data_IF_270642922129
#
_entry.id   IF_270642922129
#
_cell.length_a   1.000
_cell.length_b   1.000
_cell.length_c   1.000
_cell.angle_alpha   90.00
_cell.angle_beta   90.00
_cell.angle_gamma   90.00
#
_symmetry.space_group_name_H-M   'P 1'
#
loop_
_entity.id
_entity.type
_entity.pdbx_description
1 polymer ?
#
# COMPACT_ATOMS: atom_id res chain seq x y z
N UNK A 1 9.69 -7.70 7.54
CA UNK A 1 9.48 -7.80 5.69
C UNK A 1 9.17 -6.36 5.61
N UNK A 2 9.90 -6.00 4.07
CA UNK A 2 9.03 -4.53 3.52
C UNK A 2 8.02 -5.07 2.41
N UNK A 3 7.19 -5.03 2.29
CA UNK A 3 6.49 -5.10 1.00
C UNK A 3 6.27 -4.41 0.43
N UNK A 4 6.63 -3.92 -1.10
CA UNK A 4 6.21 -3.25 -2.29
C UNK A 4 4.88 -3.24 -2.82
N UNK A 5 3.59 -2.52 -2.86
CA UNK A 5 2.77 -2.71 -3.62
C UNK A 5 3.08 -1.81 -4.69
N UNK A 6 1.40 -1.50 -5.21
CA UNK A 6 1.59 -0.55 -6.53
C UNK A 6 0.13 -0.86 -6.99
N UNK A 7 -0.89 0.39 -7.18
CA UNK A 7 -2.29 0.11 -7.48
C UNK A 7 -2.47 1.09 -8.83
N UNK A 8 -3.95 1.11 -9.37
CA UNK A 8 -3.87 2.32 -10.40
C UNK A 8 -4.98 2.97 -9.82
N UNK A 9 -5.13 3.83 -9.12
CA UNK A 9 -6.68 5.39 -9.08
C UNK A 9 -6.53 6.39 -9.79
N UNK A 10 -7.70 7.22 -9.68
CA UNK A 10 -7.46 8.41 -9.82
C UNK A 10 -7.84 9.36 -8.86
N UNK A 11 -7.00 10.61 -9.31
CA UNK A 11 -6.98 11.71 -8.85
C UNK A 11 -7.56 12.76 -8.97
N UNK A 12 -8.03 13.95 -8.25
CA UNK A 12 -8.73 14.86 -8.84
C UNK A 12 -7.85 16.47 -7.76
N UNK A 13 -7.84 17.40 -8.47
CA UNK A 13 -7.15 18.44 -7.91
C UNK A 13 -7.44 19.83 -8.65
N UNK A 14 -7.19 20.80 -8.22
CA UNK A 14 -7.26 22.06 -8.89
C UNK A 14 -5.78 22.53 -9.05
N UNK A 15 -5.03 22.91 -10.13
CA UNK A 15 -3.78 23.38 -10.94
C UNK A 15 -4.33 24.67 -10.37
N UNK A 16 -3.07 25.73 -10.05
CA UNK A 16 -2.15 26.82 -10.03
C UNK A 16 -3.28 27.90 -10.59
N UNK A 17 -4.15 27.49 -11.52
CA UNK A 17 -5.21 28.35 -11.97
C UNK A 17 -6.12 28.03 -11.92
N UNK A 18 -6.38 27.53 -10.51
CA UNK A 18 -7.95 26.91 -10.57
C UNK A 18 -8.84 25.90 -11.58
N UNK A 19 -8.01 25.71 -12.51
CA UNK A 19 -8.54 24.89 -13.35
C UNK A 19 -8.79 23.00 -12.55
N UNK A 20 -9.86 22.41 -12.39
CA UNK A 20 -10.38 21.52 -12.25
C UNK A 20 -8.84 20.39 -12.88
N UNK A 21 -8.00 19.21 -12.87
CA UNK A 21 -7.62 18.38 -12.96
C UNK A 21 -7.99 16.87 -12.57
N UNK A 22 -8.61 16.33 -13.20
CA UNK A 22 -8.56 14.88 -13.14
C UNK A 22 -7.60 13.48 -13.81
N UNK A 23 -6.44 13.26 -13.40
CA UNK A 23 -5.65 12.43 -13.81
C UNK A 23 -5.35 10.93 -13.14
N UNK A 24 -5.63 9.84 -14.10
CA UNK A 24 -5.02 8.58 -13.67
C UNK A 24 -4.20 8.28 -13.33
N UNK A 25 -3.23 7.72 -12.00
CA UNK A 25 -2.18 8.02 -11.41
C UNK A 25 -2.15 6.01 -11.01
N UNK A 26 -0.91 5.97 -10.98
CA UNK A 26 0.11 4.86 -10.20
C UNK A 26 0.41 4.82 -9.06
N UNK A 27 0.23 4.62 -7.61
CA UNK A 27 0.54 4.83 -6.68
C UNK A 27 1.71 3.53 -6.38
N UNK A 28 2.71 3.98 -5.76
CA UNK A 28 3.68 3.06 -5.27
C UNK A 28 4.04 3.19 -3.91
N UNK A 29 4.03 2.08 -3.05
CA UNK A 29 4.02 1.93 -1.77
C UNK A 29 4.85 0.91 -1.18
N UNK A 30 5.02 1.30 -0.01
CA UNK A 30 6.19 0.36 1.02
C UNK A 30 5.28 0.13 2.15
N UNK A 31 4.73 -0.78 2.68
CA UNK A 31 4.01 -1.60 3.93
C UNK A 31 4.71 -2.14 4.84
N UNK A 32 5.06 -2.09 5.86
CA UNK A 32 5.76 -2.47 6.93
C UNK A 32 4.68 -3.01 8.19
N UNK A 33 4.34 -4.48 8.27
CA UNK A 33 4.10 -5.16 9.19
C UNK A 33 4.96 -4.38 10.53
N UNK A 34 3.70 -4.19 11.74
CA UNK A 34 3.66 -3.99 12.79
C UNK A 34 4.34 -4.92 13.27
N UNK A 35 4.53 -4.80 14.90
CA UNK A 35 5.19 -6.12 15.90
C UNK A 35 4.37 -5.80 17.17
N UNK A 36 3.89 -7.04 17.69
CA UNK A 36 2.80 -6.84 18.86
C UNK A 36 3.98 -6.36 19.78
N UNK A 37 3.34 -6.15 21.03
CA UNK A 37 3.80 -5.37 22.20
C UNK A 37 4.38 -6.75 22.95
N UNK A 38 5.80 -6.96 23.32
CA UNK A 38 6.80 -8.04 23.75
C UNK A 38 7.02 -7.36 25.57
N UNK A 39 7.42 -8.18 25.99
CA UNK A 39 7.51 -7.69 27.83
C UNK A 39 8.62 -7.14 27.21
N UNK A 40 9.61 -6.58 26.42
CA UNK A 40 10.91 -5.84 26.55
C UNK A 40 10.21 -4.45 25.73
N UNK A 41 9.50 -4.69 24.51
CA UNK A 41 9.69 -3.85 23.80
C UNK A 41 8.34 -3.57 23.40
N UNK A 42 7.58 -2.06 23.17
CA UNK A 42 6.44 -1.27 23.13
C UNK A 42 5.93 -2.16 21.49
N UNK A 43 4.53 -1.94 21.59
CA UNK A 43 4.06 -2.36 20.19
C UNK A 43 4.24 -1.51 19.24
N UNK A 44 4.70 -1.60 17.76
CA UNK A 44 4.76 -1.14 16.82
C UNK A 44 3.66 -1.19 15.48
N UNK A 45 2.86 -0.28 15.45
CA UNK A 45 1.78 -0.35 14.65
C UNK A 45 1.97 -0.68 13.40
N UNK A 46 1.74 -1.37 12.39
CA UNK A 46 1.59 -1.34 11.08
C UNK A 46 0.88 -0.17 10.56
N UNK A 47 2.54 -0.02 9.33
CA UNK A 47 1.85 1.38 8.58
C UNK A 47 2.51 1.42 7.05
N UNK A 48 1.91 2.07 6.31
CA UNK A 48 2.18 2.16 4.77
C UNK A 48 2.89 3.61 4.53
N UNK A 49 3.62 3.61 3.62
CA UNK A 49 4.64 4.60 2.82
C UNK A 49 4.50 4.78 1.29
N UNK A 50 3.51 6.09 1.04
CA UNK A 50 3.97 6.41 -0.61
C UNK A 50 5.27 6.82 -1.07
N UNK A 51 5.45 6.20 -1.74
CA UNK A 51 6.99 6.01 -2.17
C UNK A 51 7.29 6.50 -3.65
N UNK A 52 6.10 6.53 -4.50
CA UNK A 52 6.02 7.73 -5.83
C UNK A 52 4.60 7.23 -6.16
N UNK A 53 3.99 8.60 -6.42
CA UNK A 53 2.66 9.05 -7.23
C UNK A 53 2.93 9.29 -8.66
N UNK A 54 2.96 7.97 -9.83
CA UNK A 54 2.96 8.72 -11.41
C UNK A 54 1.74 8.41 -11.77
N UNK A 55 1.19 9.50 -12.73
CA UNK A 55 0.46 10.15 -13.34
C UNK A 55 0.58 9.38 -14.83
N UNK A 56 -0.23 8.49 -15.55
CA UNK A 56 -0.09 8.23 -16.78
C UNK A 56 0.40 8.84 -17.91
N UNK A 57 0.00 10.34 -17.71
CA UNK A 57 0.44 11.24 -18.31
C UNK A 57 1.34 12.12 -17.72
N UNK A 58 2.86 11.91 -18.19
CA UNK A 58 3.80 12.10 -18.04
C UNK A 58 4.03 14.29 -17.82
N UNK A 59 2.98 14.52 -18.88
CA UNK A 59 2.68 15.92 -18.77
C UNK A 59 1.95 16.47 -17.44
N UNK A 60 1.48 15.79 -16.59
CA UNK A 60 0.89 16.46 -15.98
C UNK A 60 1.31 16.00 -14.20
N UNK A 61 1.53 17.26 -13.55
CA UNK A 61 2.96 17.16 -12.57
C UNK A 61 1.73 16.96 -11.65
N UNK A 62 1.64 15.80 -10.46
CA UNK A 62 0.80 15.36 -9.05
C UNK A 62 1.25 16.38 -8.26
N UNK A 63 0.23 17.12 -7.33
CA UNK A 63 0.73 17.61 -5.82
C UNK A 63 1.29 17.54 -5.30
N UNK A 64 2.45 17.49 -4.43
CA UNK A 64 3.14 16.83 -3.11
C UNK A 64 2.11 16.44 -2.08
N UNK A 65 1.00 17.19 -1.81
CA UNK A 65 0.12 16.63 -0.87
C UNK A 65 -0.10 15.43 -0.86
N UNK A 66 -0.89 14.75 -1.87
CA UNK A 66 -1.19 13.37 -1.93
C UNK A 66 -0.26 12.28 -1.41
N UNK A 67 0.92 12.85 -1.09
CA UNK A 67 1.89 11.76 -0.55
C UNK A 67 1.50 11.50 0.77
N UNK A 68 1.03 12.89 1.63
CA UNK A 68 0.68 12.47 2.77
C UNK A 68 -0.77 12.90 2.98
N UNK A 69 -1.73 12.29 1.96
CA UNK A 69 -3.05 12.44 1.83
C UNK A 69 -3.81 10.84 2.70
N UNK A 70 -4.31 11.52 3.70
CA UNK A 70 -4.75 10.36 4.36
C UNK A 70 -6.08 8.90 3.82
N UNK A 71 -7.00 9.80 2.68
CA UNK A 71 -8.09 8.77 1.86
C UNK A 71 -6.49 7.64 1.12
N UNK A 72 -5.76 8.96 0.20
CA UNK A 72 -4.70 7.88 -0.57
C UNK A 72 -3.90 6.56 -0.07
N UNK A 73 -3.09 7.24 1.81
CA UNK A 73 -2.81 6.55 2.15
C UNK A 73 -3.67 5.31 3.06
N UNK A 74 -5.07 5.56 3.10
CA UNK A 74 -6.16 4.33 3.84
C UNK A 74 -5.96 3.50 2.35
N UNK A 75 -6.24 3.28 1.47
CA UNK A 75 -6.27 2.80 0.05
C UNK A 75 -4.90 1.93 0.10
N UNK A 76 -3.73 2.33 0.41
CA UNK A 76 -2.54 1.55 0.24
C UNK A 76 -2.22 0.88 1.42
N UNK A 77 -2.97 1.43 2.49
CA UNK A 77 -2.70 0.44 3.82
C UNK A 77 -3.96 -0.92 3.85
N UNK A 78 -5.35 -0.24 2.86
CA UNK A 78 -6.12 -1.87 2.57
C UNK A 78 -5.71 -2.63 1.61
N UNK A 79 -5.37 -2.18 0.75
CA UNK A 79 -4.19 -3.48 -0.44
C UNK A 79 -3.47 -3.97 0.08
N UNK A 80 -2.42 -3.28 0.75
CA UNK A 80 -1.25 -3.93 1.77
C UNK A 80 -1.82 -4.92 2.63
N UNK A 81 -2.73 -5.20 3.50
CA UNK A 81 -3.38 -5.58 4.28
C UNK A 81 -4.18 -6.79 3.86
N UNK A 82 -4.73 -6.78 2.45
CA UNK A 82 -5.34 -7.78 1.72
C UNK A 82 -4.02 -8.64 1.03
N UNK A 83 -2.89 -8.06 0.52
CA UNK A 83 -2.08 -8.91 0.13
C UNK A 83 -1.57 -9.67 1.07
N UNK A 84 -1.03 -9.48 2.54
CA UNK A 84 -0.42 -9.98 3.29
C UNK A 84 -1.61 -11.34 3.96
N UNK A 85 -2.63 -10.96 4.08
CA UNK A 85 -3.62 -11.87 4.38
C UNK A 85 -3.63 -13.18 3.30
N UNK A 86 -3.87 -12.81 2.30
CA UNK A 86 -3.44 -13.41 1.03
C UNK A 86 -2.27 -14.83 1.04
N UNK A 87 -1.17 -13.66 1.49
CA UNK A 87 0.12 -14.32 2.14
C UNK A 87 0.47 -15.29 2.63
N UNK A 88 -0.55 -15.08 4.00
CA UNK A 88 -0.68 -16.27 5.22
C UNK A 88 -1.60 -16.97 4.88
N UNK A 89 -2.29 -16.65 3.88
CA UNK A 89 -3.33 -18.28 3.67
C UNK A 89 -2.99 -19.05 3.07
N UNK A 90 -1.72 -18.55 1.83
CA UNK A 90 -1.01 -19.11 0.88
C UNK A 90 -0.11 -20.14 2.03
N UNK A 91 0.65 -19.30 2.78
CA UNK A 91 1.97 -20.03 3.73
C UNK A 91 1.30 -21.17 4.61
N UNK A 92 -0.24 -20.64 5.07
CA UNK A 92 -1.07 -21.57 5.76
C UNK A 92 -1.61 -22.88 4.75
N UNK A 93 -1.60 -22.82 3.55
CA UNK A 93 -2.45 -24.01 2.75
C UNK A 93 -0.72 -24.41 2.35
N UNK A 94 0.08 -23.91 2.15
CA UNK A 94 1.25 -25.14 2.03
C UNK A 94 1.95 -25.61 3.02
N UNK A 95 1.83 -25.52 4.31
CA UNK A 95 2.05 -26.06 5.42
C UNK A 95 1.20 -26.87 5.60
N UNK A 96 0.08 -27.17 5.41
CA UNK A 96 -1.09 -28.23 5.13
C UNK A 96 -0.72 -28.81 4.51
N UNK A 97 -0.26 -28.84 2.64
CA UNK A 97 -0.14 -29.96 2.15
C UNK A 97 0.98 -30.10 2.39
N UNK A 98 1.60 -29.65 2.80
CA UNK A 98 3.40 -30.53 3.21
C UNK A 98 3.12 -31.48 4.24
N UNK A 99 1.97 -31.67 4.79
CA UNK A 99 2.00 -32.44 6.39
C UNK A 99 0.97 -33.25 5.69
N UNK A 100 0.26 -33.49 4.20
CA UNK A 100 -0.61 -34.50 3.68
C UNK A 100 -0.43 -34.75 2.89
N UNK A 101 1.23 -34.76 1.89
CA UNK A 101 1.50 -35.28 0.57
C UNK A 101 2.86 -36.05 1.21
N UNK A 102 2.80 -36.01 2.50
CA UNK A 102 4.29 -36.61 3.09
C UNK A 102 3.87 -38.35 3.22
N UNK A 103 2.79 -39.15 2.61
CA UNK A 103 2.63 -40.32 2.63
C UNK A 103 2.92 -41.54 1.09
#
# INVERSE_FOLDING_TARGET
MTHRGSFTTTLMWHDSRGSEIEAVVRVTYVGRPGSPQTMTDPEDPASVEIINIAPADKSISVPQSFYEDEELMGECFDDWRNDEEEAAEWRAQSRRDQLMGGF
#
